data_IF_232395931987
#
_entry.id   IF_232395931987
#
_cell.length_a   1.000
_cell.length_b   1.000
_cell.length_c   1.000
_cell.angle_alpha   90.00
_cell.angle_beta   90.00
_cell.angle_gamma   90.00
#
_symmetry.space_group_name_H-M   'P 1'
#
loop_
_entity.id
_entity.type
_entity.pdbx_description
1 polymer ?
#
# COMPACT_ATOMS: atom_id res chain seq x y z
N UNK A 1 -6.20 -28.42 25.27
CA UNK A 1 -6.88 -28.85 23.76
C UNK A 1 -6.08 -27.27 22.76
N UNK A 2 -6.12 -26.54 22.37
CA UNK A 2 -5.62 -26.05 21.21
C UNK A 2 -3.70 -26.91 21.35
N UNK A 3 -3.24 -26.39 22.08
CA UNK A 3 -1.55 -27.01 21.50
C UNK A 3 -2.01 -28.68 21.55
N UNK A 4 -2.52 -29.42 22.30
CA UNK A 4 -3.15 -31.22 21.75
C UNK A 4 -3.46 -31.42 20.46
N UNK A 5 -4.71 -30.60 20.16
CA UNK A 5 -5.48 -30.28 19.18
C UNK A 5 -4.15 -30.14 17.79
N UNK A 6 -3.91 -29.10 17.77
CA UNK A 6 -2.87 -28.71 16.57
C UNK A 6 -1.14 -28.90 16.25
N UNK A 7 -0.75 -29.19 17.64
CA UNK A 7 1.00 -29.33 17.90
C UNK A 7 1.20 -30.87 18.37
N UNK A 8 1.62 -31.35 17.66
CA UNK A 8 2.50 -32.27 18.40
C UNK A 8 4.24 -32.08 19.48
N UNK A 9 4.28 -32.54 20.06
CA UNK A 9 5.89 -32.37 20.73
C UNK A 9 6.74 -32.46 20.29
N UNK A 10 7.69 -31.53 19.75
CA UNK A 10 9.47 -32.00 18.94
C UNK A 10 10.52 -31.84 19.71
N UNK A 11 10.40 -31.74 21.31
CA UNK A 11 11.24 -31.69 22.19
C UNK A 11 10.96 -31.02 23.41
N UNK A 12 11.98 -31.15 24.18
CA UNK A 12 11.88 -30.13 25.57
C UNK A 12 11.34 -28.84 25.14
N UNK A 13 10.20 -28.25 25.31
CA UNK A 13 9.16 -27.11 25.08
C UNK A 13 9.41 -26.86 23.84
N UNK A 14 9.32 -27.29 22.62
CA UNK A 14 9.59 -27.44 21.51
C UNK A 14 8.01 -27.88 20.74
N UNK A 15 7.49 -27.49 20.00
CA UNK A 15 6.23 -27.76 19.55
C UNK A 15 6.47 -27.90 17.85
N UNK A 16 5.92 -28.53 17.11
CA UNK A 16 5.59 -28.76 15.87
C UNK A 16 3.72 -28.79 15.38
N UNK A 17 3.93 -28.25 14.49
CA UNK A 17 2.29 -28.18 13.98
C UNK A 17 1.93 -30.16 13.30
N UNK A 18 0.84 -30.30 13.36
CA UNK A 18 0.46 -31.70 12.75
C UNK A 18 0.45 -31.87 11.39
N UNK A 19 1.32 -32.93 10.75
CA UNK A 19 0.77 -33.14 8.94
C UNK A 19 -0.36 -32.31 8.85
N UNK A 20 -1.50 -32.62 9.21
CA UNK A 20 -3.17 -32.04 9.24
C UNK A 20 -2.83 -30.65 9.30
N UNK A 21 -2.16 -29.87 9.81
CA UNK A 21 -2.18 -28.29 10.03
C UNK A 21 -0.97 -27.81 9.71
N UNK A 22 -0.02 -27.69 9.08
CA UNK A 22 1.25 -27.72 8.93
C UNK A 22 1.55 -26.51 8.03
N UNK A 23 0.53 -26.38 7.41
CA UNK A 23 -0.02 -24.93 6.61
C UNK A 23 -1.21 -24.12 6.90
N UNK A 24 -1.05 -22.87 6.17
CA UNK A 24 -2.14 -21.75 6.46
C UNK A 24 -3.63 -22.64 5.60
N UNK A 25 -3.50 -23.39 4.50
CA UNK A 25 -4.08 -23.79 3.61
C UNK A 25 -4.72 -24.90 4.18
N UNK A 26 -4.37 -25.55 5.02
CA UNK A 26 -5.00 -27.08 5.55
C UNK A 26 -5.89 -26.53 6.40
N UNK A 27 -4.99 -25.24 7.23
CA UNK A 27 -6.13 -25.07 8.77
C UNK A 27 -7.04 -24.27 8.54
N UNK A 28 -6.76 -23.82 7.08
CA UNK A 28 -8.03 -23.38 6.57
C UNK A 28 -9.14 -24.07 6.12
N UNK A 29 -8.59 -24.77 5.44
CA UNK A 29 -9.57 -25.78 5.39
C UNK A 29 -10.22 -26.99 6.26
N UNK A 30 -9.45 -26.93 7.67
CA UNK A 30 -10.12 -27.30 8.66
C UNK A 30 -11.41 -26.48 9.76
N UNK A 31 -10.93 -25.12 9.62
CA UNK A 31 -11.85 -24.62 9.47
C UNK A 31 -13.20 -24.02 9.17
N UNK A 32 -13.13 -24.39 7.77
CA UNK A 32 -14.20 -24.28 6.73
C UNK A 32 -14.96 -25.53 6.83
N UNK A 33 -14.42 -26.60 7.20
CA UNK A 33 -14.83 -28.12 6.93
C UNK A 33 -15.71 -28.19 7.86
N UNK A 34 -15.05 -27.98 9.34
CA UNK A 34 -16.08 -28.12 10.23
C UNK A 34 -17.03 -26.74 10.80
N UNK A 35 -17.25 -25.83 10.26
CA UNK A 35 -17.91 -24.95 10.15
C UNK A 35 -17.69 -23.88 11.55
N UNK A 36 -16.17 -23.62 11.19
CA UNK A 36 -16.01 -22.65 12.48
C UNK A 36 -15.77 -21.36 12.00
N UNK A 37 -16.66 -20.38 12.16
CA UNK A 37 -16.89 -18.97 12.11
C UNK A 37 -17.52 -18.09 13.23
N UNK A 38 -17.41 -18.69 14.21
CA UNK A 38 -17.20 -17.70 15.58
C UNK A 38 -16.22 -16.41 15.13
N UNK A 39 -16.26 -16.07 16.03
CA UNK A 39 -15.16 -14.92 16.28
C UNK A 39 -14.12 -15.39 17.20
N UNK A 40 -14.89 -16.11 18.00
CA UNK A 40 -13.48 -16.85 18.72
C UNK A 40 -12.57 -17.85 17.92
N UNK A 41 -13.33 -18.30 16.75
CA UNK A 41 -12.29 -19.85 15.56
C UNK A 41 -11.82 -18.53 15.08
N UNK A 42 -12.46 -17.60 14.67
CA UNK A 42 -11.77 -16.83 13.60
C UNK A 42 -10.06 -16.08 14.25
N UNK A 43 -10.33 -15.83 15.35
CA UNK A 43 -9.31 -14.96 16.31
C UNK A 43 -8.84 -16.71 16.45
N UNK A 44 -8.64 -17.61 16.67
CA UNK A 44 -7.70 -19.09 16.72
C UNK A 44 -7.13 -19.15 15.00
N UNK A 45 -7.56 -19.20 14.39
CA UNK A 45 -7.39 -19.25 12.99
C UNK A 45 -6.05 -18.63 12.91
N UNK A 46 -6.45 -17.56 12.83
CA UNK A 46 -5.62 -15.88 12.32
C UNK A 46 -4.39 -16.18 13.40
N UNK A 47 -3.97 -16.33 14.67
CA UNK A 47 -3.07 -16.87 15.67
C UNK A 47 -1.97 -17.92 15.07
N UNK A 48 -3.15 -18.76 14.41
CA UNK A 48 -2.33 -19.94 14.06
C UNK A 48 -1.80 -19.80 12.70
N UNK A 49 -2.33 -18.67 11.70
CA UNK A 49 -1.34 -18.44 10.97
C UNK A 49 -0.49 -17.37 10.89
N UNK A 50 -0.59 -16.71 12.21
CA UNK A 50 0.85 -15.62 12.60
C UNK A 50 1.96 -16.97 13.03
N UNK A 51 1.56 -17.79 13.81
CA UNK A 51 2.44 -18.99 14.27
C UNK A 51 3.66 -19.33 12.98
N UNK A 52 2.55 -20.09 11.75
CA UNK A 52 3.37 -20.32 10.36
C UNK A 52 4.04 -19.12 9.92
N UNK A 53 3.73 -17.98 10.23
CA UNK A 53 4.92 -16.64 9.78
C UNK A 53 5.62 -16.65 11.06
N UNK A 54 5.78 -17.04 11.95
CA UNK A 54 7.23 -17.06 12.79
C UNK A 54 8.62 -17.44 12.90
N UNK A 55 9.27 -17.34 11.26
CA UNK A 55 9.89 -17.77 10.72
C UNK A 55 11.37 -17.19 10.47
N UNK A 56 12.55 -16.71 10.34
CA UNK A 56 13.61 -16.10 10.10
C UNK A 56 13.82 -16.50 8.57
N UNK A 57 13.53 -17.82 8.07
CA UNK A 57 14.18 -17.83 6.29
C UNK A 57 12.61 -19.05 5.66
N UNK A 58 12.18 -18.32 5.04
CA UNK A 58 11.73 -19.75 4.21
C UNK A 58 12.43 -20.49 3.08
N UNK A 59 12.29 -21.95 2.85
CA UNK A 59 12.70 -23.05 2.38
C UNK A 59 12.11 -22.06 0.43
N UNK A 60 13.24 -22.36 -0.03
CA UNK A 60 12.70 -21.88 -1.41
C UNK A 60 11.94 -23.68 -2.22
N UNK A 61 10.87 -23.26 -2.85
CA UNK A 61 10.43 -24.30 -3.37
C UNK A 61 10.68 -25.81 -4.22
N UNK A 62 11.60 -24.83 -5.22
CA UNK A 62 11.99 -25.55 -5.77
C UNK A 62 13.55 -26.33 -5.61
N UNK A 63 13.95 -25.71 -4.62
CA UNK A 63 15.72 -26.24 -4.44
C UNK A 63 15.60 -26.49 -2.64
N UNK A 64 15.03 -27.28 -2.10
CA UNK A 64 14.46 -27.71 -0.58
C UNK A 64 16.01 -27.04 0.05
N UNK A 65 17.09 -27.49 -0.01
CA UNK A 65 17.93 -27.31 0.58
C UNK A 65 18.68 -25.50 0.49
N UNK A 66 17.77 -24.50 0.21
CA UNK A 66 17.84 -23.15 -0.39
C UNK A 66 17.10 -22.71 0.91
N UNK A 67 17.48 -21.48 1.42
CA UNK A 67 16.85 -20.68 2.29
C UNK A 67 16.68 -19.15 1.84
N UNK A 68 15.83 -18.42 1.97
CA UNK A 68 15.57 -17.21 1.33
C UNK A 68 15.31 -16.04 2.80
N UNK A 69 15.89 -15.75 3.43
CA UNK A 69 15.31 -15.01 4.41
C UNK A 69 13.65 -14.37 4.25
N UNK A 70 13.41 -14.27 5.82
CA UNK A 70 11.51 -13.45 5.51
C UNK A 70 11.85 -12.40 5.70
N UNK A 71 11.00 -11.81 4.02
CA UNK A 71 10.25 -10.49 4.14
C UNK A 71 10.18 -9.93 5.35
N UNK A 72 10.49 -8.68 6.09
CA UNK A 72 10.21 -8.30 7.57
C UNK A 72 9.90 -8.99 8.23
N UNK A 73 10.98 -9.72 8.77
CA UNK A 73 11.73 -10.92 9.54
C UNK A 73 11.98 -10.05 10.94
N UNK A 74 12.32 -8.82 11.05
CA UNK A 74 12.68 -8.12 11.91
C UNK A 74 11.29 -7.77 13.02
N UNK A 75 10.27 -7.86 12.39
CA UNK A 75 8.94 -7.87 12.54
C UNK A 75 7.82 -8.83 13.63
N UNK A 76 9.44 -10.59 13.01
CA UNK A 76 8.20 -11.51 13.98
C UNK A 76 9.13 -11.56 15.52
N UNK A 77 8.11 -12.29 15.96
CA UNK A 77 8.77 -12.48 17.85
C UNK A 77 10.11 -13.59 17.80
N UNK A 78 10.11 -14.30 16.54
CA UNK A 78 11.12 -15.91 16.55
C UNK A 78 12.63 -14.67 16.46
N UNK A 79 12.51 -13.06 15.75
CA UNK A 79 13.74 -12.40 15.62
C UNK A 79 13.96 -11.59 16.78
N UNK A 80 12.77 -11.32 17.30
CA UNK A 80 12.86 -9.94 18.81
C UNK A 80 13.53 -10.79 20.03
N UNK A 81 13.23 -12.26 20.16
CA UNK A 81 14.28 -13.33 20.93
C UNK A 81 15.52 -13.50 20.89
N UNK A 82 15.63 -13.43 19.88
CA UNK A 82 17.57 -13.44 19.25
C UNK A 82 18.01 -12.65 20.29
N UNK A 83 19.56 -12.50 20.54
CA UNK A 83 20.32 -11.45 21.27
C UNK A 83 21.09 -10.21 20.67
N UNK A 84 21.29 -9.20 20.53
CA UNK A 84 21.66 -8.21 19.74
C UNK A 84 22.81 -8.63 18.70
N UNK A 85 23.85 -9.66 18.80
CA UNK A 85 24.63 -10.01 17.88
C UNK A 85 24.11 -10.57 16.71
N UNK A 86 23.27 -11.33 16.68
CA UNK A 86 22.49 -12.18 15.61
C UNK A 86 21.97 -11.43 15.17
N UNK A 87 20.85 -10.89 15.79
CA UNK A 87 19.99 -9.92 15.28
C UNK A 87 21.10 -9.06 14.10
N UNK A 88 21.85 -8.60 14.67
CA UNK A 88 22.34 -7.55 13.66
C UNK A 88 23.33 -8.40 12.61
N UNK A 89 23.64 -9.56 12.63
CA UNK A 89 24.24 -10.34 11.57
C UNK A 89 23.27 -10.87 10.62
N UNK A 90 21.45 -11.19 10.93
CA UNK A 90 20.67 -11.31 10.19
C UNK A 90 19.94 -9.97 9.56
N UNK A 91 20.07 -8.77 10.38
CA UNK A 91 19.81 -7.61 9.26
C UNK A 91 20.76 -7.47 8.23
N UNK A 92 21.93 -8.25 8.48
CA UNK A 92 23.05 -7.10 7.46
C UNK A 92 23.15 -8.01 6.42
N UNK A 93 22.81 -9.71 7.07
CA UNK A 93 22.15 -10.99 5.65
C UNK A 93 21.10 -10.09 4.90
N UNK A 94 19.73 -9.64 5.79
CA UNK A 94 18.54 -9.29 4.78
C UNK A 94 18.74 -8.17 4.07
N UNK A 95 19.47 -6.94 4.59
CA UNK A 95 19.94 -6.00 3.83
C UNK A 95 20.73 -6.45 2.51
N UNK A 96 21.56 -7.12 2.49
CA UNK A 96 22.59 -7.68 1.07
C UNK A 96 21.35 -8.40 0.42
N UNK A 97 21.00 -8.97 1.03
CA UNK A 97 19.46 -10.47 0.02
C UNK A 97 18.83 -9.22 -0.99
N UNK A 98 18.04 -8.12 0.10
CA UNK A 98 16.88 -7.70 -0.70
C UNK A 98 17.41 -6.16 -1.03
N UNK A 99 18.47 -5.44 -0.56
CA UNK A 99 18.77 -4.24 -1.38
C UNK A 99 19.88 -4.10 -1.84
N UNK A 100 20.58 -5.13 -1.79
CA UNK A 100 22.27 -5.34 -2.63
C UNK A 100 22.45 -5.88 -3.69
N UNK A 101 22.84 -7.43 -3.11
CA UNK A 101 22.92 -8.28 -3.87
C UNK A 101 22.37 -8.38 -5.17
N UNK A 102 20.97 -7.90 -5.37
CA UNK A 102 20.52 -8.13 -6.90
C UNK A 102 20.32 -7.01 -7.84
N UNK A 103 20.63 -5.71 -7.11
CA UNK A 103 20.40 -4.60 -8.11
C UNK A 103 20.95 -4.60 -9.29
N UNK A 104 22.04 -4.84 -9.23
CA UNK A 104 23.11 -4.71 -10.48
C UNK A 104 22.21 -6.08 -11.17
N UNK A 105 21.83 -7.22 -11.32
CA UNK A 105 20.91 -8.38 -11.94
C UNK A 105 19.95 -7.97 -12.39
N UNK A 106 19.01 -7.29 -11.79
CA UNK A 106 17.34 -6.71 -11.87
C UNK A 106 17.44 -5.18 -12.80
N UNK A 107 18.98 -4.38 -12.53
CA UNK A 107 19.01 -3.26 -13.40
C UNK A 107 19.45 -3.87 -15.18
N UNK A 108 20.09 -4.80 -15.39
CA UNK A 108 20.44 -5.80 -16.34
C UNK A 108 19.29 -6.01 -16.91
N UNK A 109 18.93 -6.87 -16.42
CA UNK A 109 17.45 -7.54 -16.68
C UNK A 109 16.74 -6.72 -16.90
N UNK A 110 16.29 -5.17 -16.41
CA UNK A 110 15.41 -4.57 -17.10
C UNK A 110 15.86 -3.94 -18.32
N UNK A 111 16.81 -3.73 -18.36
CA UNK A 111 17.77 -2.84 -20.19
C UNK A 111 17.38 -4.07 -21.12
N UNK A 112 17.37 -5.44 -20.27
CA UNK A 112 17.54 -6.39 -21.53
C UNK A 112 16.00 -6.42 -22.19
N UNK A 113 14.78 -5.82 -21.59
CA UNK A 113 13.27 -6.40 -21.51
C UNK A 113 12.67 -5.12 -21.97
N UNK A 114 12.78 -4.44 -20.68
CA UNK A 114 11.44 -3.03 -20.98
C UNK A 114 12.45 -2.21 -22.52
N UNK A 115 13.19 -2.04 -22.74
CA UNK A 115 13.01 -1.49 -24.14
C UNK A 115 12.34 -1.95 -25.62
N UNK A 116 12.50 -2.66 -25.67
CA UNK A 116 11.46 -3.71 -26.79
C UNK A 116 9.90 -3.33 -26.37
N UNK A 117 9.83 -3.94 -24.92
CA UNK A 117 8.16 -3.11 -24.52
C UNK A 117 8.08 -2.08 -25.10
N UNK A 118 8.68 -1.01 -24.64
CA UNK A 118 8.39 -0.07 -24.45
C UNK A 118 8.28 0.90 -26.07
N UNK A 119 9.15 0.00 -27.29
CA UNK A 119 9.43 0.63 -28.31
C UNK A 119 7.92 0.07 -29.36
N UNK A 120 7.25 -1.03 -28.37
CA UNK A 120 6.38 -1.92 -29.15
C UNK A 120 4.78 -1.26 -29.42
N UNK A 121 4.71 0.19 -28.38
CA UNK A 121 3.52 0.80 -28.50
C UNK A 121 4.06 2.54 -28.79
N UNK A 122 3.06 3.31 -28.88
CA UNK A 122 3.18 4.51 -29.11
C UNK A 122 2.12 5.57 -27.88
N UNK A 123 2.02 4.66 -26.52
CA UNK A 123 1.55 4.94 -25.39
C UNK A 123 2.29 5.10 -24.20
N UNK A 124 2.19 6.24 -23.05
CA UNK A 124 2.98 6.66 -22.39
C UNK A 124 3.40 4.95 -21.43
N UNK A 125 4.61 4.89 -20.80
CA UNK A 125 4.39 3.51 -20.01
C UNK A 125 5.02 4.32 -18.44
N UNK A 126 3.63 4.16 -17.49
CA UNK A 126 4.03 4.32 -15.94
C UNK A 126 3.94 3.08 -15.02
N UNK A 127 5.31 3.20 -14.25
CA UNK A 127 5.54 2.13 -13.27
C UNK A 127 5.00 2.64 -12.50
N UNK A 128 4.48 1.66 -11.33
CA UNK A 128 4.01 1.45 -10.06
C UNK A 128 4.98 1.23 -9.51
N UNK A 129 5.60 2.11 -8.72
CA UNK A 129 7.28 2.09 -8.12
C UNK A 129 6.68 2.45 -6.88
N UNK A 130 6.06 1.79 -6.15
CA UNK A 130 5.91 2.35 -4.19
C UNK A 130 5.93 0.99 -3.95
N UNK A 131 6.66 1.33 -2.64
CA UNK A 131 7.10 0.05 -1.57
C UNK A 131 8.21 -0.46 -1.76
N UNK A 132 8.81 -1.80 -1.72
CA UNK A 132 10.20 -2.03 -1.50
C UNK A 132 10.89 -2.51 -2.87
N UNK A 133 11.17 -1.20 -3.44
CA UNK A 133 11.86 -1.01 -4.84
C UNK A 133 13.57 -1.59 -4.92
N UNK A 134 14.12 -1.89 -5.74
CA UNK A 134 15.39 -1.81 -5.61
C UNK A 134 15.94 -0.75 -5.78
N UNK A 135 17.32 -0.10 -5.17
CA UNK A 135 17.74 0.81 -5.34
C UNK A 135 17.81 1.37 -7.05
N UNK A 136 18.04 0.84 -7.95
CA UNK A 136 18.19 0.60 -9.44
C UNK A 136 17.03 1.26 -10.08
N UNK A 137 15.71 1.26 -9.56
CA UNK A 137 14.44 1.39 -10.08
C UNK A 137 14.52 2.92 -10.68
N UNK A 138 14.49 3.63 -9.83
CA UNK A 138 14.42 5.18 -10.07
C UNK A 138 15.59 5.62 -11.58
N UNK A 139 16.55 5.07 -11.10
CA UNK A 139 17.57 5.35 -12.24
C UNK A 139 17.13 5.06 -13.62
N UNK A 140 17.17 3.30 -13.78
CA UNK A 140 15.93 2.77 -14.79
C UNK A 140 14.99 3.63 -15.32
N UNK A 141 14.19 3.56 -14.61
CA UNK A 141 12.66 4.47 -15.42
C UNK A 141 12.90 5.86 -16.01
N UNK A 142 14.22 6.47 -15.05
CA UNK A 142 14.62 7.88 -15.41
C UNK A 142 14.96 7.74 -17.35
N UNK A 143 16.37 6.55 -17.01
CA UNK A 143 17.36 6.44 -18.22
C UNK A 143 16.04 6.06 -19.53
N UNK A 144 14.71 5.29 -18.85
CA UNK A 144 13.76 4.88 -19.85
C UNK A 144 12.96 5.66 -20.27
N UNK A 145 12.78 6.89 -19.67
CA UNK A 145 11.34 7.64 -19.57
C UNK A 145 10.00 7.23 -19.30
N UNK A 146 10.00 6.25 -18.24
CA UNK A 146 9.26 5.47 -17.79
C UNK A 146 8.68 6.71 -16.26
N UNK A 147 7.16 6.66 -16.57
CA UNK A 147 6.88 7.85 -15.71
C UNK A 147 6.70 7.37 -14.69
N UNK A 148 7.42 7.79 -13.54
CA UNK A 148 6.93 7.35 -11.93
C UNK A 148 5.57 7.60 -11.45
N UNK A 149 5.41 6.55 -10.30
CA UNK A 149 4.17 7.17 -9.37
C UNK A 149 4.33 8.30 -8.16
N UNK A 150 4.05 9.18 -8.08
CA UNK A 150 4.02 9.76 -6.82
C UNK A 150 2.82 10.16 -6.03
N UNK A 151 2.89 9.35 -4.63
CA UNK A 151 1.90 9.28 -3.74
C UNK A 151 1.90 10.29 -2.58
N UNK A 152 1.11 11.32 -2.48
CA UNK A 152 1.34 12.18 -1.18
C UNK A 152 1.40 11.39 0.21
N UNK A 153 0.84 10.49 0.44
CA UNK A 153 0.95 9.51 1.68
C UNK A 153 1.78 8.39 1.23
N UNK A 154 2.69 8.29 0.76
CA UNK A 154 3.02 7.01 0.44
C UNK A 154 4.73 7.62 0.13
N UNK A 155 5.40 8.67 0.28
CA UNK A 155 6.65 9.08 0.30
C UNK A 155 7.93 7.98 0.20
N UNK A 156 8.83 7.71 -1.12
CA UNK A 156 9.51 7.24 -1.54
C UNK A 156 10.79 7.59 -0.50
N UNK A 157 11.24 8.39 -0.02
CA UNK A 157 11.78 8.79 1.13
C UNK A 157 11.74 8.48 2.29
N UNK A 158 12.14 7.29 2.73
CA UNK A 158 11.28 7.15 4.24
C UNK A 158 11.79 7.83 5.68
N UNK A 159 12.44 9.13 5.25
CA UNK A 159 12.87 9.95 6.11
C UNK A 159 11.65 11.26 6.02
N UNK A 160 10.86 11.04 5.08
CA UNK A 160 9.73 11.79 4.54
C UNK A 160 8.05 11.59 5.19
N UNK A 161 7.71 11.97 6.48
CA UNK A 161 5.91 11.10 5.92
C UNK A 161 5.12 11.39 5.41
N UNK A 162 5.31 12.83 4.73
CA UNK A 162 4.18 13.16 3.22
C UNK A 162 5.07 13.62 2.71
N UNK A 163 5.18 12.83 1.25
CA UNK A 163 5.51 13.63 0.20
C UNK A 163 5.02 14.87 -0.23
N UNK A 164 5.61 16.00 -0.44
CA UNK A 164 5.02 17.06 -1.07
C UNK A 164 4.98 17.14 -2.57
N UNK A 165 3.44 17.03 -3.05
CA UNK A 165 3.52 17.26 -4.46
C UNK A 165 3.90 18.35 -5.47
N UNK A 166 4.81 19.30 -4.97
CA UNK A 166 5.74 20.25 -5.66
C UNK A 166 6.55 19.90 -5.66
N UNK A 167 7.44 18.75 -4.89
CA UNK A 167 8.49 18.21 -4.90
C UNK A 167 8.65 16.89 -6.00
N UNK A 168 7.13 16.82 -6.79
CA UNK A 168 7.11 15.52 -7.95
C UNK A 168 8.02 15.72 -9.13
N UNK A 169 8.54 14.91 -9.49
CA UNK A 169 9.37 15.39 -10.98
C UNK A 169 9.07 15.31 -12.08
N UNK A 170 8.92 15.88 -13.35
CA UNK A 170 8.34 16.39 -14.35
C UNK A 170 7.69 14.48 -14.84
N UNK A 171 8.89 13.64 -15.02
CA UNK A 171 8.26 12.36 -15.69
C UNK A 171 7.61 11.49 -14.43
N UNK A 172 6.53 12.28 -14.07
CA UNK A 172 5.92 11.16 -13.25
C UNK A 172 4.01 11.71 -13.05
N UNK A 173 3.54 10.50 -12.47
CA UNK A 173 2.20 10.74 -12.52
C UNK A 173 2.43 11.01 -10.89
N UNK A 174 0.93 12.27 -10.35
CA UNK A 174 0.66 12.74 -9.11
C UNK A 174 -0.29 12.60 -8.86
N UNK A 175 -0.45 11.81 -7.67
CA UNK A 175 -2.14 11.36 -7.36
C UNK A 175 -2.39 11.40 -5.60
N UNK A 176 -3.55 11.62 -5.36
CA UNK A 176 -4.22 11.09 -3.73
C UNK A 176 -3.37 10.26 -3.71
N UNK A 177 -3.65 9.17 -4.16
CA UNK A 177 -3.86 7.51 -3.87
C UNK A 177 -4.49 7.00 -5.14
N UNK A 178 -4.46 5.26 -4.93
CA UNK A 178 -5.01 4.46 -5.24
C UNK A 178 -6.08 3.66 -5.16
N UNK A 179 -6.63 2.89 -6.17
CA UNK A 179 -7.24 2.09 -5.64
C UNK A 179 -7.30 0.99 -4.83
N UNK A 180 -6.32 0.59 -4.45
CA UNK A 180 -5.86 0.10 -2.96
C UNK A 180 -6.23 1.10 -1.73
N UNK A 181 -5.97 1.99 -1.58
CA UNK A 181 -5.91 3.05 -0.76
C UNK A 181 -7.22 3.98 -0.05
N UNK A 182 -7.56 3.92 0.76
CA UNK A 182 -8.39 4.44 1.59
C UNK A 182 -8.52 6.08 0.82
N UNK A 183 -10.11 6.40 0.46
CA UNK A 183 -10.04 7.49 -0.37
C UNK A 183 -9.72 8.72 0.39
N UNK A 184 -9.65 10.29 -0.01
CA UNK A 184 -9.22 11.41 0.95
C UNK A 184 -10.36 11.42 2.11
N UNK A 185 -11.41 11.76 1.86
CA UNK A 185 -12.20 11.73 3.33
C UNK A 185 -12.13 10.38 4.12
N UNK A 186 -12.40 9.30 3.78
CA UNK A 186 -11.68 8.14 4.58
C UNK A 186 -10.55 7.85 5.14
N UNK A 187 -9.32 8.36 4.47
CA UNK A 187 -8.31 8.31 5.27
C UNK A 187 -8.03 9.81 5.90
N UNK A 188 -8.61 10.62 6.04
CA UNK A 188 -8.36 11.69 6.70
C UNK A 188 -9.16 11.46 8.24
N UNK A 189 -10.04 10.88 8.03
CA UNK A 189 -10.65 10.16 9.45
C UNK A 189 -10.34 9.07 9.91
N UNK A 190 -9.15 8.60 9.61
CA UNK A 190 -8.67 7.05 9.87
C UNK A 190 -7.79 6.92 10.85
N UNK A 191 -6.90 8.53 10.89
CA UNK A 191 -5.86 8.49 12.12
C UNK A 191 -5.89 9.75 12.47
N UNK A 192 -6.61 10.13 13.55
CA UNK A 192 -6.28 11.80 14.43
C UNK A 192 -4.76 12.23 14.08
N UNK A 193 -4.38 11.68 14.86
CA UNK A 193 -2.82 12.27 15.17
C UNK A 193 -2.11 12.01 14.20
N UNK A 194 -2.01 11.10 12.63
CA UNK A 194 -1.92 11.15 11.50
C UNK A 194 -2.02 12.43 10.62
N UNK A 195 -3.49 12.75 10.99
CA UNK A 195 -4.26 13.80 10.13
C UNK A 195 -4.06 14.84 10.69
N UNK A 196 -3.20 15.39 12.02
CA UNK A 196 -3.09 16.07 12.88
C UNK A 196 -1.74 16.82 12.15
N UNK A 197 -0.58 15.94 12.24
CA UNK A 197 0.68 15.94 11.25
C UNK A 197 0.45 16.47 10.31
N UNK A 198 -0.50 15.93 9.46
CA UNK A 198 -0.48 16.28 7.75
C UNK A 198 -1.10 18.20 7.90
N UNK A 199 -2.22 18.07 8.35
CA UNK A 199 -3.01 19.43 9.28
C UNK A 199 -1.63 20.62 8.96
N UNK A 200 -0.85 20.51 10.27
CA UNK A 200 -0.28 21.21 10.59
C UNK A 200 1.12 21.40 9.77
N UNK A 201 1.86 20.18 9.14
CA UNK A 201 3.05 20.50 8.70
C UNK A 201 3.36 20.46 7.37
N UNK A 202 1.94 19.59 6.43
CA UNK A 202 2.02 19.29 5.34
C UNK A 202 1.39 20.61 4.60
N UNK A 203 0.30 20.88 5.28
CA UNK A 203 -0.65 22.16 4.88
C UNK A 203 -0.88 23.63 5.79
N UNK A 204 0.52 23.69 6.67
CA UNK A 204 0.79 24.46 7.14
C UNK A 204 -0.56 25.00 8.23
N UNK A 205 -1.13 24.83 8.65
CA UNK A 205 -2.57 25.60 9.22
C UNK A 205 -1.96 25.11 10.84
N UNK A 206 -2.25 25.86 11.59
CA UNK A 206 -2.69 26.27 12.82
C UNK A 206 -4.00 25.60 13.17
N UNK A 207 -3.35 24.86 14.82
CA UNK A 207 -4.75 24.65 15.52
C UNK A 207 -4.94 23.16 15.53
N UNK A 208 -6.34 22.83 15.96
CA UNK A 208 -6.52 20.74 15.50
C UNK A 208 -6.96 20.61 14.44
N UNK A 209 -6.66 19.66 13.98
CA UNK A 209 -7.10 19.35 12.92
C UNK A 209 -8.69 18.95 12.87
N UNK A 210 -9.98 19.38 12.47
CA UNK A 210 -10.97 18.87 11.68
C UNK A 210 -11.24 17.45 11.95
N UNK A 211 -12.38 16.93 12.77
CA UNK A 211 -12.31 15.40 12.49
C UNK A 211 -12.84 14.96 11.14
N UNK A 212 -13.60 15.92 10.58
CA UNK A 212 -14.35 15.53 9.46
C UNK A 212 -13.25 16.22 8.39
N UNK A 213 -13.02 15.41 7.06
CA UNK A 213 -12.30 16.30 6.31
C UNK A 213 -13.83 17.06 5.39
N UNK A 214 -13.85 18.70 5.32
CA UNK A 214 -14.56 19.38 4.75
C UNK A 214 -14.31 19.21 3.37
N UNK A 215 -15.00 20.09 2.50
CA UNK A 215 -14.72 20.38 0.96
C UNK A 215 -13.89 21.30 0.82
N UNK A 216 -13.49 22.30 1.90
CA UNK A 216 -12.18 23.07 1.83
C UNK A 216 -11.10 22.37 2.21
N UNK A 217 -11.37 21.45 2.90
CA UNK A 217 -9.65 20.82 3.15
C UNK A 217 -9.65 19.75 2.22
N UNK A 218 -10.31 19.49 1.47
CA UNK A 218 -10.48 18.61 0.02
C UNK A 218 -9.59 19.02 -0.63
N UNK A 219 -10.36 20.84 -1.02
CA UNK A 219 -10.67 21.12 -2.17
C UNK A 219 -8.58 21.68 -2.21
N UNK A 220 -8.16 21.80 -0.87
CA UNK A 220 -7.05 22.60 -0.67
C UNK A 220 -5.46 21.54 -0.59
N UNK A 221 -6.12 20.10 -0.60
CA UNK A 221 -5.30 19.18 -0.49
C UNK A 221 -5.20 18.99 -2.16
N UNK A 222 -6.33 18.94 -3.01
CA UNK A 222 -6.97 18.52 -4.59
C UNK A 222 -5.54 19.91 -5.09
N UNK A 223 -5.49 21.20 -4.69
CA UNK A 223 -4.90 22.10 -5.16
C UNK A 223 -3.29 22.01 -5.21
N UNK A 224 -2.53 20.92 -4.17
CA UNK A 224 -1.36 21.14 -3.78
C UNK A 224 -0.98 19.84 -5.14
N UNK A 225 -1.61 19.17 -5.67
CA UNK A 225 -1.34 17.86 -6.34
C UNK A 225 -1.62 18.58 -7.89
N UNK A 226 -2.60 19.12 -7.91
CA UNK A 226 -3.25 20.03 -9.29
C UNK A 226 -1.61 21.07 -9.79
N UNK A 227 -1.86 21.62 -8.68
CA UNK A 227 -0.20 22.76 -8.57
C UNK A 227 1.16 21.59 -8.89
N UNK A 228 1.46 20.35 -8.91
CA UNK A 228 2.74 19.99 -8.90
C UNK A 228 3.23 19.94 -10.18
N UNK A 229 4.33 19.86 -10.44
CA UNK A 229 5.39 19.89 -11.71
C UNK A 229 4.76 18.38 -12.26
N UNK A 230 4.59 17.38 -12.22
CA UNK A 230 4.53 16.09 -12.52
C UNK A 230 3.71 16.27 -14.09
N UNK A 231 4.01 15.36 -14.99
CA UNK A 231 3.35 15.87 -16.35
C UNK A 231 2.05 15.54 -16.48
N UNK A 232 1.77 14.18 -15.61
CA UNK A 232 0.21 13.94 -15.05
C UNK A 232 -0.51 14.11 -13.64
N UNK A 233 -1.69 14.71 -13.42
CA UNK A 233 -2.31 14.49 -12.25
C UNK A 233 -3.47 13.78 -12.49
N UNK A 234 -3.39 12.72 -11.73
CA UNK A 234 -4.48 12.02 -11.91
C UNK A 234 -4.81 11.61 -10.44
N UNK A 235 -6.40 12.01 -9.94
CA UNK A 235 -7.02 11.82 -8.90
C UNK A 235 -8.12 10.87 -8.76
N UNK A 236 -8.73 10.02 -7.65
CA UNK A 236 -9.66 9.24 -7.59
C UNK A 236 -10.81 10.28 -7.92
N UNK A 237 -12.13 9.75 -8.33
CA UNK A 237 -13.16 10.37 -8.53
C UNK A 237 -14.11 10.59 -7.27
N UNK A 238 -14.02 9.53 -6.39
CA UNK A 238 -13.94 9.78 -5.13
C UNK A 238 -13.72 11.44 -4.63
N UNK A 239 -12.21 11.59 -4.90
CA UNK A 239 -11.80 12.95 -4.25
C UNK A 239 -11.75 14.14 -4.88
N UNK A 240 -12.35 13.88 -6.33
CA UNK A 240 -12.74 15.05 -6.88
C UNK A 240 -14.34 15.38 -5.88
N UNK A 241 -14.89 14.36 -5.98
CA UNK A 241 -16.43 14.58 -5.36
C UNK A 241 -16.41 15.11 -3.97
N UNK A 242 -14.87 15.04 -3.25
CA UNK A 242 -14.80 14.99 -1.63
C UNK A 242 -14.09 16.85 -1.67
N UNK A 243 -14.56 17.54 -2.77
CA UNK A 243 -14.57 18.89 -2.38
C UNK A 243 -15.75 19.84 -2.70
N UNK A 244 -16.79 19.41 -2.68
CA UNK A 244 -18.18 19.32 -2.54
C UNK A 244 -19.40 18.68 -2.06
N UNK A 245 -19.28 19.14 -0.26
CA UNK A 245 -20.24 17.80 0.24
C UNK A 245 -21.72 17.67 -0.16
N UNK A 246 -22.30 18.63 -0.94
CA UNK A 246 -23.59 17.96 -1.82
C UNK A 246 -23.86 17.11 -2.94
N UNK A 247 -22.65 16.90 -2.81
CA UNK A 247 -22.18 15.11 -4.15
C UNK A 247 -21.68 14.07 -3.25
N UNK A 248 -20.93 14.84 -2.04
CA UNK A 248 -20.22 13.49 -1.84
C UNK A 248 -21.14 12.59 -0.99
N UNK A 249 -20.52 11.46 -0.61
CA UNK A 249 -21.52 10.32 -0.14
C UNK A 249 -21.34 10.88 1.46
N UNK A 250 -22.51 10.63 2.26
CA UNK A 250 -22.88 10.97 3.97
C UNK A 250 -21.96 9.87 4.65
N UNK A 251 -21.56 8.52 4.33
CA UNK A 251 -20.71 7.77 4.51
C UNK A 251 -19.41 7.92 3.91
N UNK A 252 -18.11 8.34 4.43
CA UNK A 252 -16.76 8.07 3.76
C UNK A 252 -16.10 7.21 3.47
N UNK A 253 -16.46 5.96 4.32
CA UNK A 253 -16.38 4.57 3.75
C UNK A 253 -17.19 3.70 2.97
N UNK A 254 -18.29 4.31 2.54
CA UNK A 254 -18.82 3.48 1.27
C UNK A 254 -17.59 4.03 -0.23
N UNK A 255 -17.32 5.08 0.00
CA UNK A 255 -16.23 5.48 -1.14
C UNK A 255 -15.36 4.43 -1.69
N UNK A 256 -14.65 3.80 -0.67
CA UNK A 256 -13.85 3.02 -0.74
C UNK A 256 -13.97 1.51 -1.71
N UNK A 257 -13.25 1.41 -2.57
CA UNK A 257 -13.65 0.32 -3.69
C UNK A 257 -12.93 -0.99 -3.41
N UNK A 258 -11.93 -0.85 -2.65
CA UNK A 258 -10.98 -2.00 -2.36
C UNK A 258 -10.37 -2.30 -0.96
N UNK A 259 -10.32 -3.36 -0.30
CA UNK A 259 -9.55 -3.73 1.06
C UNK A 259 -8.21 -4.37 0.48
N UNK A 260 -7.14 -3.94 0.28
CA UNK A 260 -5.80 -4.99 -0.33
C UNK A 260 -5.56 -6.19 0.68
N UNK A 261 -5.77 -6.12 2.24
CA UNK A 261 -5.79 -6.95 2.98
C UNK A 261 -6.81 -8.14 3.00
N UNK A 262 -8.34 -7.89 2.65
CA UNK A 262 -8.96 -8.53 2.38
C UNK A 262 -9.41 -9.55 1.09
N UNK A 263 -8.77 -10.46 0.59
CA UNK A 263 -8.70 -11.05 -0.66
C UNK A 263 -10.31 -11.62 -0.40
N UNK A 264 -10.93 -11.53 0.38
CA UNK A 264 -12.77 -11.86 -0.53
C UNK A 264 -13.20 -10.16 -0.55
N UNK A 265 -12.66 -9.16 -0.55
CA UNK A 265 -13.38 -8.25 -0.69
C UNK A 265 -13.98 -7.99 -2.02
N UNK A 266 -15.21 -7.59 -2.27
CA UNK A 266 -15.73 -7.39 -3.56
C UNK A 266 -15.95 -6.01 -3.73
N UNK A 267 -14.87 -5.43 -4.71
CA UNK A 267 -15.15 -4.35 -6.05
C UNK A 267 -16.59 -3.91 -6.36
N UNK A 268 -17.21 -3.27 -5.10
CA UNK A 268 -18.37 -2.96 -5.71
C UNK A 268 -18.88 -1.17 -5.45
N UNK A 269 -17.80 -0.89 -5.11
CA UNK A 269 -18.22 0.37 -4.84
C UNK A 269 -18.63 1.48 -6.89
N UNK A 270 -19.57 1.69 -7.04
CA UNK A 270 -19.73 2.27 -8.20
C UNK A 270 -20.40 4.16 -7.75
N UNK A 271 -20.21 5.01 -8.48
CA UNK A 271 -20.38 6.51 -8.99
C UNK A 271 -21.92 6.22 -8.60
N UNK A 272 -22.48 6.94 -7.08
CA UNK A 272 -23.75 7.69 -6.67
C UNK A 272 -24.53 8.87 -8.09
N UNK A 273 -23.78 9.37 -8.62
CA UNK A 273 -24.30 10.46 -9.12
C UNK A 273 -24.18 10.10 -10.58
N UNK A 274 -24.87 10.11 -11.11
CA UNK A 274 -25.03 10.00 -13.03
C UNK A 274 -24.83 10.46 -13.47
N UNK A 275 -23.94 10.29 -14.71
CA UNK A 275 -23.25 11.57 -16.03
C UNK A 275 -24.05 12.22 -16.13
N UNK A 276 -25.18 12.11 -16.08
CA UNK A 276 -26.35 13.25 -16.83
C UNK A 276 -26.47 14.28 -15.76
N UNK A 277 -26.46 13.85 -14.38
CA UNK A 277 -26.74 14.83 -13.13
C UNK A 277 -25.28 14.96 -12.94
N UNK A 278 -24.05 14.99 -13.58
CA UNK A 278 -23.04 15.42 -12.99
C UNK A 278 -22.79 16.38 -14.45
N UNK A 279 -22.91 16.41 -15.95
CA UNK A 279 -22.76 17.10 -16.59
C UNK A 279 -23.52 18.40 -16.55
N UNK A 280 -25.27 18.08 -15.41
CA UNK A 280 -25.82 19.28 -15.35
C UNK A 280 -25.61 20.27 -14.26
N UNK A 281 -24.23 19.59 -13.22
CA UNK A 281 -23.81 20.60 -12.25
C UNK A 281 -23.12 21.33 -12.64
N UNK A 282 -23.42 22.38 -12.42
CA UNK A 282 -22.46 23.73 -13.09
C UNK A 282 -22.00 24.19 -12.01
N UNK A 283 -22.22 24.45 -10.85
CA UNK A 283 -21.88 24.98 -9.89
C UNK A 283 -20.04 23.74 -9.67
N UNK A 284 -20.67 22.42 -9.69
CA UNK A 284 -19.30 21.44 -9.24
C UNK A 284 -18.68 21.38 -10.65
N UNK A 285 -18.91 21.31 -12.07
CA UNK A 285 -18.24 21.61 -13.25
C UNK A 285 -17.30 23.03 -12.93
N UNK A 286 -17.71 23.62 -12.98
CA UNK A 286 -17.05 25.54 -12.56
C UNK A 286 -16.08 25.55 -11.33
N UNK A 287 -16.43 24.30 -10.21
CA UNK A 287 -15.25 24.77 -9.25
C UNK A 287 -14.63 23.81 -9.54
N UNK A 288 -14.22 22.31 -10.26
CA UNK A 288 -13.25 21.61 -11.07
C UNK A 288 -12.68 22.20 -12.02
N UNK A 289 -13.20 23.28 -13.07
CA UNK A 289 -12.65 24.00 -13.96
C UNK A 289 -11.51 24.79 -13.26
N UNK A 290 -12.38 25.87 -12.41
CA UNK A 290 -11.40 26.66 -12.25
C UNK A 290 -10.22 26.07 -11.26
N UNK A 291 -9.66 24.47 -10.51
CA UNK A 291 -9.15 24.27 -10.09
C UNK A 291 -7.66 23.81 -11.00
N UNK A 292 -8.47 23.00 -12.34
CA UNK A 292 -7.95 22.36 -13.51
C UNK A 292 -7.15 23.15 -14.44
N UNK A 293 -7.73 24.65 -14.46
CA UNK A 293 -6.93 25.91 -15.28
C UNK A 293 -5.38 26.39 -15.07
N UNK A 294 -5.52 25.88 -13.98
CA UNK A 294 -3.95 26.20 -13.75
C UNK A 294 -2.66 26.00 -13.88
N UNK A 295 -2.94 24.21 -15.10
CA UNK A 295 -2.12 23.82 -15.54
C UNK A 295 -2.26 23.90 -17.56
N UNK A 296 -2.78 24.75 -17.61
CA UNK A 296 -3.57 25.33 -18.86
C UNK A 296 -2.03 26.22 -19.54
#
# INVERSE_FOLDING_TARGET
>A
EVRDRFFDIDGYEMFRFKPEFDTEKKVQAYFRDNNLTSDEDIRLRNALYELHCEVLFVRDPRQPQLLHPRISMNLSRSFRALNDHDKNLLMDLYNEFFFRRHNEFWKQSAYKKLPTLIASTRMLVCGEDLGMVPDTVPEVMNELQILSLEIQRMPKNPKVEFAHPADAPYLSVCTTGTHDMNPLRAWWEENYDKTQRFYNHTMGWWGGAPAKCSGAIAEAILKQHVYSPAMWVILPLQDWFAIDEAISLPNVHAERINVPENPDHFWCYRMHVTMEDLLQNESFSAQVKALVDVRN
#
